data_IF_007374302279
#
_entry.id   IF_007374302279
#
_cell.length_a   1.000
_cell.length_b   1.000
_cell.length_c   1.000
_cell.angle_alpha   90.00
_cell.angle_beta   90.00
_cell.angle_gamma   90.00
#
_symmetry.space_group_name_H-M   'P 1'
#
loop_
_entity.id
_entity.type
_entity.pdbx_description
1 polymer ?
#
# COMPACT_ATOMS: atom_id res chain seq x y z
N UNK A 1 -4.44 -1.77 -25.20
CA UNK A 1 -3.19 -2.01 -24.99
C UNK A 1 -2.84 -2.16 -23.50
N UNK A 2 -2.46 -3.32 -22.59
CA UNK A 2 -2.22 -3.20 -21.14
C UNK A 2 -0.97 -3.96 -21.11
N UNK A 3 -0.10 -3.91 -19.88
CA UNK A 3 0.78 -4.45 -19.34
C UNK A 3 0.35 -5.85 -18.20
N UNK A 4 -0.76 -5.14 -17.28
CA UNK A 4 -1.21 -6.62 -16.45
C UNK A 4 -2.18 -6.90 -16.73
N UNK A 5 -2.62 -8.01 -16.85
CA UNK A 5 -3.65 -8.91 -17.26
C UNK A 5 -3.97 -10.12 -16.23
N UNK A 6 -5.46 -10.42 -16.51
CA UNK A 6 -5.87 -11.75 -15.43
C UNK A 6 -6.44 -12.67 -16.72
N UNK A 7 -6.03 -14.00 -16.26
CA UNK A 7 -6.40 -14.92 -16.79
C UNK A 7 -7.19 -16.18 -16.62
N UNK A 8 -8.28 -16.70 -17.03
CA UNK A 8 -8.45 -18.20 -16.67
C UNK A 8 -8.44 -19.03 -17.29
N UNK A 9 -8.37 -20.90 -17.09
CA UNK A 9 -8.40 -21.65 -18.16
C UNK A 9 -9.06 -22.49 -17.37
N UNK A 10 -10.28 -23.19 -17.87
CA UNK A 10 -11.04 -24.44 -17.98
C UNK A 10 -10.30 -25.44 -18.16
N UNK A 11 -10.65 -26.99 -16.96
CA UNK A 11 -9.65 -28.13 -17.62
C UNK A 11 -8.46 -28.35 -17.96
N UNK A 12 -7.31 -27.62 -17.53
CA UNK A 12 -6.05 -27.70 -18.19
C UNK A 12 -5.51 -28.77 -18.22
N UNK A 13 -4.63 -28.86 -19.12
CA UNK A 13 -3.61 -29.58 -19.08
C UNK A 13 -2.31 -29.38 -18.76
N UNK A 14 -1.41 -30.46 -18.29
CA UNK A 14 -0.07 -29.97 -17.51
C UNK A 14 0.52 -29.39 -18.34
N UNK A 15 0.79 -29.78 -19.36
CA UNK A 15 1.86 -28.80 -21.03
C UNK A 15 0.94 -27.48 -20.97
N UNK A 16 -0.12 -27.38 -20.99
CA UNK A 16 -0.89 -25.94 -20.99
C UNK A 16 -0.32 -25.14 -19.97
N UNK A 17 0.25 -25.46 -18.77
CA UNK A 17 0.42 -25.02 -17.25
C UNK A 17 1.67 -24.70 -17.71
N UNK A 18 2.49 -25.78 -18.23
CA UNK A 18 3.87 -25.42 -18.38
C UNK A 18 4.41 -24.74 -19.42
N UNK A 19 3.60 -24.58 -20.48
CA UNK A 19 4.20 -23.13 -21.65
C UNK A 19 3.81 -21.82 -21.02
N UNK A 20 2.71 -21.56 -19.91
CA UNK A 20 2.41 -20.53 -19.62
C UNK A 20 3.35 -20.11 -18.45
N UNK A 21 3.79 -20.95 -17.51
CA UNK A 21 5.19 -21.04 -16.72
C UNK A 21 6.35 -20.80 -17.79
N UNK A 22 6.27 -21.88 -19.09
CA UNK A 22 7.81 -21.11 -19.84
C UNK A 22 7.85 -20.02 -20.19
N UNK A 23 6.57 -19.31 -20.59
CA UNK A 23 6.54 -17.78 -20.83
C UNK A 23 7.44 -16.38 -19.80
N UNK A 24 8.05 -16.90 -18.92
CA UNK A 24 8.88 -16.05 -17.65
C UNK A 24 9.46 -14.62 -18.84
N UNK A 25 10.49 -14.93 -20.28
CA UNK A 25 10.94 -14.11 -20.36
C UNK A 25 10.59 -12.82 -20.70
N UNK A 26 9.27 -12.85 -21.43
CA UNK A 26 8.08 -11.78 -21.22
C UNK A 26 7.70 -11.26 -19.95
N UNK A 27 7.93 -11.63 -19.32
CA UNK A 27 7.29 -11.07 -18.01
C UNK A 27 7.96 -10.45 -16.78
N UNK A 28 7.74 -9.54 -16.25
CA UNK A 28 8.21 -9.25 -14.86
C UNK A 28 7.44 -10.14 -13.38
N UNK A 29 6.50 -10.40 -13.59
CA UNK A 29 5.68 -11.10 -12.81
C UNK A 29 4.73 -12.08 -13.29
N UNK A 30 4.67 -13.18 -13.00
CA UNK A 30 3.20 -13.72 -13.11
C UNK A 30 2.85 -15.16 -11.92
N UNK A 31 1.63 -14.71 -11.55
CA UNK A 31 1.12 -15.85 -10.14
C UNK A 31 -0.48 -16.45 -11.02
N UNK A 32 0.06 -17.94 -10.68
CA UNK A 32 -0.92 -18.68 -11.10
C UNK A 32 -1.36 -19.99 -10.43
N UNK A 33 -2.90 -19.81 -9.51
CA UNK A 33 -3.43 -20.33 -8.97
C UNK A 33 -4.23 -21.74 -9.16
N UNK A 34 -3.94 -23.34 -8.64
CA UNK A 34 -4.75 -24.02 -9.04
C UNK A 34 -5.75 -24.45 -8.23
N UNK A 35 -6.95 -23.98 -8.70
CA UNK A 35 -8.41 -23.87 -8.20
C UNK A 35 -9.21 -25.24 -8.47
N UNK A 36 -10.10 -25.99 -7.40
CA UNK A 36 -10.81 -26.83 -7.67
C UNK A 36 -12.52 -25.82 -7.92
N UNK A 37 -13.39 -26.21 -8.99
CA UNK A 37 -14.47 -25.58 -9.05
C UNK A 37 -15.16 -26.41 -7.93
N UNK A 38 -16.73 -26.15 -7.63
CA UNK A 38 -17.88 -26.72 -7.36
C UNK A 38 -18.22 -27.95 -7.68
N UNK A 39 -17.79 -28.36 -8.99
CA UNK A 39 -18.08 -29.43 -9.78
C UNK A 39 -16.67 -30.85 -10.08
N UNK A 40 -15.66 -29.87 -9.05
CA UNK A 40 -14.65 -30.40 -9.38
C UNK A 40 -13.72 -30.75 -10.22
N UNK A 41 -14.19 -29.18 -11.11
CA UNK A 41 -13.43 -29.03 -12.50
C UNK A 41 -11.91 -28.51 -12.01
N UNK A 42 -10.82 -28.95 -12.12
CA UNK A 42 -9.61 -27.87 -12.33
C UNK A 42 -9.32 -26.72 -12.82
N UNK A 43 -9.23 -25.66 -12.47
CA UNK A 43 -9.29 -24.78 -13.52
C UNK A 43 -8.08 -23.91 -12.95
N UNK A 44 -7.41 -23.27 -13.77
CA UNK A 44 -6.51 -21.93 -13.46
C UNK A 44 -6.93 -20.82 -13.39
N UNK A 45 -6.48 -19.82 -12.22
CA UNK A 45 -6.78 -18.50 -12.02
C UNK A 45 -5.22 -17.92 -12.18
N UNK A 46 -5.37 -17.21 -12.70
CA UNK A 46 -3.72 -16.37 -12.88
C UNK A 46 -3.99 -15.17 -13.27
N UNK A 47 -2.36 -14.18 -12.88
CA UNK A 47 -2.63 -13.00 -12.92
C UNK A 47 -1.00 -12.52 -13.34
N UNK A 48 -0.58 -11.78 -14.26
CA UNK A 48 0.94 -11.68 -14.91
C UNK A 48 0.54 -10.01 -15.20
N UNK A 49 2.27 -9.80 -14.93
CA UNK A 49 2.72 -8.51 -15.56
C UNK A 49 3.80 -8.45 -16.65
N UNK A 50 3.31 -7.88 -18.01
CA UNK A 50 4.45 -8.05 -19.11
C UNK A 50 5.68 -6.90 -19.04
N UNK A 51 6.44 -6.91 -19.57
CA UNK A 51 8.13 -6.04 -19.73
C UNK A 51 7.23 -5.09 -20.33
N UNK A 52 6.66 -5.54 -21.64
CA UNK A 52 5.68 -4.30 -22.47
C UNK A 52 4.55 -4.77 -22.95
N UNK A 53 3.78 -3.67 -22.88
CA UNK A 53 2.22 -3.23 -22.98
C UNK A 53 2.06 -4.68 -24.22
N UNK A 54 1.16 -5.02 -23.78
CA UNK A 54 0.50 -5.99 -24.77
C UNK A 54 -1.04 -5.89 -25.45
N UNK A 55 -1.40 -6.58 -26.41
CA UNK A 55 -2.53 -6.41 -27.05
C UNK A 55 -3.02 -7.79 -26.81
N UNK A 56 -4.52 -8.10 -26.35
CA UNK A 56 -4.82 -9.46 -26.60
C UNK A 56 -5.02 -10.95 -27.47
N UNK A 57 -4.37 -10.19 -28.80
CA UNK A 57 -4.12 -11.14 -29.81
C UNK A 57 -2.87 -11.84 -29.59
N UNK A 58 -1.35 -11.15 -28.86
CA UNK A 58 -0.51 -11.44 -28.25
C UNK A 58 -0.21 -12.28 -27.20
N UNK A 59 -1.26 -12.53 -26.06
CA UNK A 59 -1.56 -13.03 -25.58
C UNK A 59 -2.09 -14.45 -25.56
N UNK A 60 -3.15 -14.27 -26.69
CA UNK A 60 -3.52 -15.98 -27.38
C UNK A 60 -2.35 -16.37 -28.22
N UNK A 61 -1.46 -15.82 -28.43
CA UNK A 61 -0.40 -16.70 -28.67
C UNK A 61 0.46 -17.75 -27.48
N UNK A 62 0.19 -17.13 -26.19
CA UNK A 62 1.10 -17.69 -25.30
C UNK A 62 0.11 -18.91 -24.94
N UNK A 63 -1.42 -18.45 -24.63
CA UNK A 63 -2.65 -19.81 -24.51
C UNK A 63 -3.57 -19.31 -25.26
N UNK A 64 -4.08 -19.80 -26.88
CA UNK A 64 -5.26 -19.56 -26.94
C UNK A 64 -6.36 -19.99 -26.71
N UNK A 65 -6.48 -20.71 -25.59
CA UNK A 65 -7.53 -21.25 -24.81
C UNK A 65 -8.59 -20.72 -23.66
N UNK A 66 -7.30 -20.30 -22.72
CA UNK A 66 -6.85 -19.31 -21.82
C UNK A 66 -7.96 -18.09 -22.25
N UNK A 67 -9.06 -17.64 -21.07
CA UNK A 67 -9.78 -16.40 -21.22
C UNK A 67 -8.65 -15.48 -20.47
N UNK A 68 -8.54 -14.14 -21.35
CA UNK A 68 -7.54 -13.03 -21.29
C UNK A 68 -8.34 -11.65 -21.31
N UNK A 69 -8.53 -11.20 -19.57
CA UNK A 69 -9.25 -9.59 -19.93
C UNK A 69 -7.82 -8.46 -19.32
N UNK A 70 -7.50 -7.69 -19.26
CA UNK A 70 -6.70 -6.92 -18.88
C UNK A 70 -7.54 -6.52 -17.50
N UNK A 71 -6.24 -6.86 -16.71
CA UNK A 71 -6.53 -6.13 -15.06
C UNK A 71 -7.27 -5.14 -14.66
N UNK A 72 -8.31 -4.90 -13.65
CA UNK A 72 -8.53 -4.14 -13.37
C UNK A 72 -8.21 -3.63 -12.01
N UNK A 73 -7.96 -4.06 -10.61
CA UNK A 73 -7.72 -4.31 -10.16
C UNK A 73 -5.95 -4.58 -9.63
N UNK A 74 -5.31 -3.79 -8.30
CA UNK A 74 -3.88 -3.43 -7.84
C UNK A 74 -3.35 -4.93 -8.02
N UNK A 75 -2.04 -5.09 -7.80
CA UNK A 75 -1.25 -5.58 -8.17
C UNK A 75 -1.74 -6.48 -6.67
N UNK A 76 -1.49 -6.23 -5.56
CA UNK A 76 -1.58 -6.64 -4.27
C UNK A 76 -3.51 -8.00 -4.33
N UNK A 77 -4.40 -7.17 -5.00
CA UNK A 77 -5.45 -7.35 -4.85
C UNK A 77 -5.97 -9.14 -5.87
N UNK A 78 -4.98 -8.70 -7.29
CA UNK A 78 -5.10 -9.86 -7.42
C UNK A 78 -4.13 -11.24 -7.73
N UNK A 79 -2.89 -10.50 -6.47
CA UNK A 79 -2.38 -12.09 -6.23
C UNK A 79 -3.10 -12.30 -4.87
N UNK A 80 -3.54 -11.57 -4.07
CA UNK A 80 -4.68 -12.14 -2.90
C UNK A 80 -5.41 -13.11 -3.32
N UNK A 81 -6.14 -12.38 -4.67
CA UNK A 81 -7.40 -13.50 -5.64
C UNK A 81 -6.45 -14.78 -5.93
N UNK A 82 -5.38 -15.01 -6.79
CA UNK A 82 -5.00 -16.14 -6.96
C UNK A 82 -4.17 -17.03 -5.75
N UNK A 83 -4.10 -16.35 -5.32
CA UNK A 83 -3.38 -17.22 -3.60
C UNK A 83 -4.43 -17.94 -2.48
N UNK A 84 -6.00 -17.63 -2.99
CA UNK A 84 -6.80 -17.91 -1.88
C UNK A 84 -6.83 -19.58 -1.58
N UNK A 85 -7.03 -20.48 -2.34
CA UNK A 85 -6.42 -21.78 -2.04
C UNK A 85 -4.99 -22.04 -2.02
N UNK A 86 -4.08 -21.68 -1.61
CA UNK A 86 -3.06 -21.52 -0.79
C UNK A 86 -2.15 -22.79 -1.77
N UNK A 87 -2.99 -23.16 -3.48
CA UNK A 87 -2.35 -23.81 -4.21
C UNK A 87 -1.84 -23.17 -5.32
N UNK A 88 -0.53 -22.71 -5.50
CA UNK A 88 -0.23 -21.50 -6.47
C UNK A 88 1.38 -21.29 -6.62
N UNK A 89 1.60 -20.98 -8.10
CA UNK A 89 2.84 -20.71 -8.18
C UNK A 89 3.09 -19.58 -8.71
N UNK A 90 3.82 -19.07 -8.32
CA UNK A 90 4.62 -17.15 -8.31
C UNK A 90 6.01 -17.40 -8.77
N UNK A 91 6.39 -16.10 -9.62
CA UNK A 91 7.71 -16.55 -10.22
C UNK A 91 7.63 -15.09 -10.73
N UNK A 92 9.16 -14.13 -10.57
CA UNK A 92 9.39 -13.16 -10.46
C UNK A 92 8.88 -12.34 -9.46
N UNK A 93 9.23 -10.77 -10.02
CA UNK A 93 8.62 -9.77 -8.59
C UNK A 93 7.86 -8.50 -9.56
N UNK A 94 7.02 -8.08 -8.86
CA UNK A 94 6.11 -7.36 -8.84
C UNK A 94 6.52 -6.12 -9.35
N UNK A 95 6.67 -5.37 -10.02
CA UNK A 95 7.26 -4.31 -10.93
C UNK A 95 6.01 -3.12 -10.73
N UNK A 96 6.14 -2.44 -9.38
CA UNK A 96 5.41 -1.47 -9.12
C UNK A 96 5.50 -0.04 -9.58
N UNK A 97 4.64 0.15 -10.47
CA UNK A 97 4.84 1.95 -11.23
C UNK A 97 4.85 2.61 -10.14
N UNK A 98 5.46 2.96 -9.38
CA UNK A 98 5.80 3.84 -8.46
C UNK A 98 4.68 5.41 -9.48
N UNK A 99 3.53 5.17 -8.13
CA UNK A 99 2.61 6.28 -8.56
C UNK A 99 3.93 7.78 -8.87
N UNK A 100 3.83 8.17 -9.28
CA UNK A 100 4.41 9.63 -9.64
C UNK A 100 3.79 10.18 -8.33
N UNK A 101 4.12 10.61 -7.16
CA UNK A 101 4.15 11.50 -6.16
C UNK A 101 4.20 12.99 -7.13
N UNK A 102 3.69 13.72 -8.01
CA UNK A 102 3.75 15.00 -7.74
C UNK A 102 2.81 15.52 -6.04
N UNK A 103 4.33 15.28 -5.94
CA UNK A 103 3.42 15.89 -4.44
C UNK A 103 3.17 17.57 -4.57
N UNK A 104 2.17 17.47 -4.64
CA UNK A 104 1.57 18.91 -5.29
C UNK A 104 1.59 20.00 -3.61
N UNK A 105 1.76 19.16 -2.51
CA UNK A 105 1.93 19.62 -0.76
C UNK A 105 3.80 20.25 -1.34
N UNK A 106 4.41 19.10 -2.03
CA UNK A 106 6.05 19.76 -2.12
C UNK A 106 6.01 21.01 -2.80
N UNK A 107 5.57 20.77 -4.04
CA UNK A 107 5.74 21.78 -5.29
C UNK A 107 5.18 23.11 -4.94
N UNK A 108 3.68 22.98 -4.04
CA UNK A 108 3.02 24.30 -3.52
C UNK A 108 3.75 24.58 -2.40
N UNK A 109 4.77 24.23 -0.92
CA UNK A 109 5.75 24.88 -0.20
C UNK A 109 6.58 25.18 -0.94
N UNK A 110 7.35 24.65 -1.80
CA UNK A 110 8.49 25.63 -2.52
C UNK A 110 7.85 26.45 -3.41
N UNK A 111 6.83 27.16 -3.70
CA UNK A 111 6.01 28.31 -3.95
C UNK A 111 5.67 29.14 -3.20
N UNK A 112 4.75 28.19 -2.06
CA UNK A 112 4.88 29.14 -0.62
C UNK A 112 5.66 29.93 -0.13
N UNK A 113 6.85 29.45 -0.16
CA UNK A 113 8.25 29.32 0.87
C UNK A 113 8.82 31.05 -0.15
N UNK A 114 8.36 30.80 -1.18
CA UNK A 114 9.20 31.86 -2.26
C UNK A 114 8.51 33.16 -2.57
N UNK A 115 7.50 32.98 -2.31
CA UNK A 115 6.50 33.83 -2.94
C UNK A 115 5.64 34.33 -1.75
N UNK A 116 5.11 35.88 -1.92
CA UNK A 116 4.13 36.66 -0.79
C UNK A 116 2.67 35.83 -0.50
N UNK A 117 1.55 35.97 -0.09
CA UNK A 117 0.48 35.55 -0.53
C UNK A 117 0.00 36.51 -1.50
N UNK A 118 0.58 37.92 -1.69
CA UNK A 118 -0.69 38.41 -2.64
C UNK A 118 0.24 38.26 -3.99
N UNK A 119 0.66 37.52 -4.21
CA UNK A 119 1.40 37.32 -5.60
C UNK A 119 0.50 35.65 -6.09
N UNK A 120 0.64 34.60 -5.02
CA UNK A 120 -0.58 33.35 -5.01
C UNK A 120 -1.97 33.84 -5.60
N UNK A 121 -2.36 34.46 -4.64
CA UNK A 121 -3.69 35.54 -5.29
C UNK A 121 -3.86 35.96 -6.51
N UNK A 122 -2.42 36.49 -7.41
CA UNK A 122 -2.57 37.18 -8.45
C UNK A 122 -2.90 36.06 -9.67
N UNK A 123 -1.65 35.02 -9.17
CA UNK A 123 -1.91 33.46 -10.28
C UNK A 123 -3.20 32.68 -10.34
N UNK A 124 -3.48 32.61 -9.18
CA UNK A 124 -5.18 32.59 -9.50
C UNK A 124 -6.19 32.85 -10.34
N UNK A 125 -6.25 34.16 -10.86
CA UNK A 125 -6.87 35.17 -11.61
C UNK A 125 -6.45 34.74 -13.25
N UNK A 126 -5.66 33.81 -13.43
CA UNK A 126 -5.28 33.45 -15.06
C UNK A 126 -4.80 31.86 -14.82
N UNK A 127 -4.56 31.39 -13.57
CA UNK A 127 -4.01 29.67 -13.53
C UNK A 127 -5.23 28.79 -12.98
N UNK A 128 -6.60 29.03 -13.21
CA UNK A 128 -7.79 28.37 -12.62
C UNK A 128 -8.22 26.80 -12.97
N UNK A 129 -7.28 26.14 -13.73
CA UNK A 129 -7.19 24.42 -13.62
C UNK A 129 -6.37 23.69 -12.81
N UNK A 130 -5.48 23.94 -11.81
CA UNK A 130 -4.60 23.01 -11.69
C UNK A 130 -4.51 23.48 -10.09
N UNK A 131 -5.15 24.50 -9.41
CA UNK A 131 -5.12 24.66 -8.61
C UNK A 131 -7.04 24.51 -7.53
N UNK A 132 -6.87 23.51 -7.49
CA UNK A 132 -8.41 22.67 -7.26
C UNK A 132 -8.91 22.87 -6.09
N UNK A 133 -7.94 23.59 -4.99
CA UNK A 133 -8.42 23.93 -3.37
C UNK A 133 -7.60 24.90 -3.21
N UNK A 134 -7.87 26.25 -3.57
CA UNK A 134 -7.02 27.53 -2.58
C UNK A 134 -7.00 27.53 -1.21
N UNK A 135 -8.25 27.33 -0.72
CA UNK A 135 -8.59 26.85 0.63
C UNK A 135 -7.77 25.70 1.47
N UNK A 136 -7.27 24.99 1.07
CA UNK A 136 -6.42 24.02 1.22
C UNK A 136 -5.00 24.47 1.32
N UNK A 137 -4.13 25.01 0.62
CA UNK A 137 -3.14 25.72 0.28
C UNK A 137 -2.71 27.00 1.18
N UNK A 138 -3.75 27.40 1.63
CA UNK A 138 -4.21 28.58 2.66
C UNK A 138 -3.68 27.64 4.17
N UNK A 139 -4.72 26.88 4.72
CA UNK A 139 -4.23 26.06 5.52
C UNK A 139 -3.57 24.66 5.79
N UNK A 140 -3.25 24.18 4.89
CA UNK A 140 -1.81 23.72 4.84
C UNK A 140 -0.87 23.69 6.00
N UNK A 141 -0.17 25.30 5.61
CA UNK A 141 0.65 25.64 6.53
C UNK A 141 1.09 26.20 8.29
N UNK A 142 -0.75 25.71 8.43
CA UNK A 142 -1.34 25.87 9.62
C UNK A 142 -0.69 24.16 10.28
N UNK A 143 -1.53 23.90 9.46
CA UNK A 143 -1.61 22.36 9.88
C UNK A 143 -0.24 21.21 10.11
N UNK A 144 0.46 22.06 9.32
CA UNK A 144 2.02 21.40 9.19
C UNK A 144 2.57 22.11 10.75
N UNK A 145 2.44 23.75 10.78
CA UNK A 145 3.03 24.12 12.09
C UNK A 145 2.55 23.12 13.44
N UNK A 146 1.37 22.59 13.83
CA UNK A 146 0.24 22.53 14.31
C UNK A 146 0.96 20.83 14.99
N UNK A 147 1.30 19.73 13.46
CA UNK A 147 1.92 18.47 13.67
C UNK A 147 3.41 18.69 14.40
N UNK A 148 3.90 19.70 13.80
CA UNK A 148 5.19 19.94 13.99
C UNK A 148 5.27 20.47 16.09
N UNK A 149 4.33 21.15 16.61
CA UNK A 149 4.13 21.78 18.04
C UNK A 149 3.59 20.52 18.26
N UNK A 150 3.18 19.86 18.30
CA UNK A 150 2.11 18.54 18.63
C UNK A 150 3.92 17.48 18.93
N UNK A 151 4.56 17.04 17.73
CA UNK A 151 5.35 16.40 17.70
C UNK A 151 7.15 16.90 18.78
N UNK A 152 7.02 18.04 18.51
CA UNK A 152 8.12 18.93 19.67
C UNK A 152 7.33 19.17 21.10
N UNK A 153 5.94 18.57 21.56
CA UNK A 153 5.23 18.30 22.57
C UNK A 153 5.58 16.88 23.12
N UNK A 154 5.26 16.14 21.84
CA UNK A 154 5.67 14.41 22.31
C UNK A 154 6.94 14.29 22.82
N UNK A 155 7.84 14.94 22.22
CA UNK A 155 9.11 14.62 22.50
C UNK A 155 9.29 15.19 24.01
N UNK A 156 9.06 16.66 23.95
CA UNK A 156 9.02 17.56 25.49
C UNK A 156 8.47 16.74 26.57
N UNK A 157 7.30 15.57 26.48
CA UNK A 157 6.61 14.51 27.50
C UNK A 157 7.61 13.58 27.84
N UNK A 158 7.86 12.65 26.35
CA UNK A 158 8.83 11.21 26.51
C UNK A 158 9.98 11.39 27.65
N UNK A 159 10.75 13.33 27.47
CA UNK A 159 11.87 13.53 28.22
C UNK A 159 11.69 13.79 29.70
N UNK A 160 10.33 14.00 30.12
CA UNK A 160 9.98 13.92 31.38
C UNK A 160 9.91 13.13 32.55
N UNK A 161 10.46 13.09 33.53
CA UNK A 161 10.49 12.09 34.61
C UNK A 161 8.99 11.72 35.47
N UNK A 162 8.53 10.91 35.30
CA UNK A 162 6.90 11.05 36.35
C UNK A 162 7.16 11.96 37.77
N UNK A 163 6.60 12.66 38.26
CA UNK A 163 6.55 13.39 39.76
C UNK A 163 5.67 11.44 40.71
N UNK A 164 6.62 11.94 41.98
CA UNK A 164 6.17 10.19 42.70
C UNK A 164 4.91 10.61 43.26
N UNK A 165 3.89 11.53 42.69
CA UNK A 165 2.55 11.66 43.25
C UNK A 165 1.76 11.15 41.67
N UNK A 166 2.46 10.90 40.50
CA UNK A 166 2.10 10.56 39.43
C UNK A 166 2.28 8.45 38.99
N UNK A 167 3.71 8.37 39.22
CA UNK A 167 3.92 6.76 39.78
C UNK A 167 3.21 6.13 40.55
N UNK A 168 2.91 7.17 41.79
CA UNK A 168 1.72 6.74 42.73
C UNK A 168 0.21 6.32 41.83
N UNK A 169 -0.45 7.08 41.48
CA UNK A 169 -1.06 6.91 40.81
C UNK A 169 -1.56 6.41 39.51
N UNK A 170 -1.02 6.09 39.14
CA UNK A 170 -0.37 4.82 37.69
C UNK A 170 -0.41 3.83 38.39
N UNK A 171 -0.22 3.37 39.10
CA UNK A 171 0.20 2.27 40.09
C UNK A 171 -1.00 1.94 40.60
N UNK A 172 -1.46 3.02 41.19
CA UNK A 172 -3.54 3.13 41.76
C UNK A 172 -4.02 2.78 40.76
N UNK A 173 -4.06 3.21 39.15
CA UNK A 173 -4.84 2.67 37.90
C UNK A 173 -4.54 1.30 37.62
N UNK A 174 -3.22 0.89 37.78
CA UNK A 174 -3.09 -0.49 37.46
C UNK A 174 -3.53 -1.68 38.40
N UNK A 175 -3.80 -1.44 40.07
CA UNK A 175 -3.89 -2.05 40.98
C UNK A 175 -5.48 -2.04 40.99
N UNK A 176 -6.58 -1.27 40.48
CA UNK A 176 -8.07 -1.23 40.05
C UNK A 176 -8.42 -2.77 39.75
N UNK A 177 -8.74 -3.34 40.19
CA UNK A 177 -9.73 -4.56 39.70
C UNK A 177 -10.92 -4.08 38.93
N UNK A 178 -11.58 -4.40 37.76
CA UNK A 178 -12.07 -3.80 36.64
C UNK A 178 -13.54 -4.25 37.41
N UNK A 179 -14.03 -3.29 38.02
CA UNK A 179 -15.46 -3.34 38.36
C UNK A 179 -16.36 -3.26 37.52
N UNK A 180 -16.82 -4.28 36.70
CA UNK A 180 -18.15 -4.47 36.07
C UNK A 180 -18.58 -3.33 35.26
N UNK A 181 -17.88 -2.60 34.24
CA UNK A 181 -18.30 -2.11 33.79
C UNK A 181 -17.59 -1.96 32.31
N UNK A 182 -18.19 -2.89 31.48
CA UNK A 182 -17.18 -3.22 30.14
C UNK A 182 -15.80 -2.06 30.27
N UNK A 183 -14.10 -2.58 30.60
CA UNK A 183 -13.50 -1.75 29.82
C UNK A 183 -13.46 -1.94 28.27
N UNK A 184 -13.09 -0.86 27.90
CA UNK A 184 -13.08 -0.75 26.20
C UNK A 184 -12.24 -1.67 25.93
N UNK A 185 -11.81 -2.62 25.65
CA UNK A 185 -10.29 -3.38 25.79
C UNK A 185 -9.51 -2.79 24.63
N UNK A 186 -8.82 -1.66 24.63
CA UNK A 186 -7.82 -1.46 24.07
C UNK A 186 -6.87 -1.63 25.24
N UNK A 187 -5.98 -2.15 25.09
CA UNK A 187 -4.75 -2.65 24.74
C UNK A 187 -4.53 -4.22 25.32
N UNK A 188 -4.85 -5.08 24.39
CA UNK A 188 -3.81 -6.88 24.74
C UNK A 188 -2.72 -6.42 23.92
N UNK A 189 -1.77 -7.38 24.77
CA UNK A 189 -0.63 -7.59 24.20
C UNK A 189 -0.06 -7.20 22.62
N UNK A 190 -0.59 -7.38 21.61
CA UNK A 190 -0.51 -6.96 20.34
C UNK A 190 -0.20 -5.90 20.10
N UNK A 191 -0.05 -4.67 21.31
CA UNK A 191 0.93 -3.42 20.48
C UNK A 191 2.26 -3.37 21.53
N UNK A 192 2.82 -4.27 21.51
CA UNK A 192 4.30 -4.02 22.15
C UNK A 192 4.90 -5.05 21.17
N UNK A 193 4.70 -5.75 20.51
CA UNK A 193 5.00 -7.01 19.72
C UNK A 193 4.86 -6.26 18.22
N UNK A 194 3.82 -4.79 17.81
CA UNK A 194 3.85 -4.47 16.69
C UNK A 194 4.55 -2.84 16.51
N UNK A 195 4.92 -2.45 17.87
CA UNK A 195 6.11 -1.39 18.23
C UNK A 195 7.56 -2.20 17.48
N UNK A 196 7.84 -2.65 18.31
CA UNK A 196 8.86 -3.20 18.27
C UNK A 196 9.01 -4.02 17.04
N UNK A 197 8.23 -4.52 16.44
CA UNK A 197 8.29 -5.09 14.44
C UNK A 197 8.33 -3.68 14.08
N UNK A 198 8.04 -2.48 14.60
CA UNK A 198 7.63 -0.99 13.85
C UNK A 198 9.20 -0.61 13.56
N UNK A 199 10.04 -0.52 15.13
CA UNK A 199 10.77 0.09 15.77
C UNK A 199 12.30 -1.08 14.36
N UNK A 200 12.40 -2.53 14.56
CA UNK A 200 12.87 -3.35 14.10
C UNK A 200 13.23 -3.14 12.49
N UNK A 201 11.44 -2.62 11.94
CA UNK A 201 11.59 -2.39 10.60
C UNK A 201 12.34 -0.62 10.30
N UNK A 202 12.12 0.24 10.85
CA UNK A 202 12.28 1.63 10.93
C UNK A 202 14.00 1.25 10.91
N UNK A 203 14.72 0.53 11.75
CA UNK A 203 16.31 0.35 12.29
C UNK A 203 17.17 -0.52 10.30
N UNK A 204 16.12 -1.34 10.32
CA UNK A 204 16.49 -1.95 8.68
C UNK A 204 16.53 -1.04 7.37
N UNK A 205 15.83 -0.23 7.87
CA UNK A 205 15.79 0.89 6.72
C UNK A 205 16.60 1.71 6.38
N UNK A 206 17.11 2.62 7.63
CA UNK A 206 18.04 3.14 8.12
C UNK A 206 19.59 2.69 8.03
N UNK A 207 19.84 1.38 8.38
CA UNK A 207 20.90 0.64 8.12
C UNK A 207 21.32 0.33 6.81
N UNK A 208 19.70 0.28 5.87
CA UNK A 208 19.78 0.21 4.23
C UNK A 208 20.39 1.61 3.26
N UNK A 209 20.28 2.68 4.07
CA UNK A 209 20.77 3.94 3.45
C UNK A 209 21.91 4.71 3.98
N UNK A 210 23.29 4.08 4.34
CA UNK A 210 24.25 4.36 4.78
C UNK A 210 25.31 3.12 4.18
#
# INVERSE_FOLDING_TARGET
>A
MAFNWCFTLDNYTEEEYQDILGSIDKLNYIIVGKEVGAEGTPHLQGYLQLKKKSKLPALKKINNRADWEPARGSPDENVNYCSKEKNFKEIGTIQRREKRKCDMKKAVFQTIEKKSKEELFKINKHGARYIVNVKIIIELPNEIEDERQETKRKESFMKKELRPWQIEAVKKLEEQDDRNGTPRSVVSQASEDSVEKIINQIDNLLASYN
#
